data_IF_251353226375
#
_entry.id   IF_251353226375
#
_cell.length_a   1.000
_cell.length_b   1.000
_cell.length_c   1.000
_cell.angle_alpha   90.00
_cell.angle_beta   90.00
_cell.angle_gamma   90.00
#
_symmetry.space_group_name_H-M   'P 1'
#
loop_
_entity.id
_entity.type
_entity.pdbx_description
1 polymer ?
#
# COMPACT_ATOMS: atom_id res chain seq x y z
N UNK A 1 3.22 0.11 7.28
CA UNK A 1 4.33 0.75 8.49
C UNK A 1 5.08 1.56 7.18
N UNK A 2 4.84 2.74 7.42
CA UNK A 2 5.33 3.94 6.78
C UNK A 2 7.29 4.15 6.82
N UNK A 3 7.79 4.24 5.69
CA UNK A 3 9.21 5.38 6.24
C UNK A 3 9.41 6.31 7.02
N UNK A 4 8.40 7.26 6.77
CA UNK A 4 8.02 8.36 7.72
C UNK A 4 8.00 7.74 9.65
N UNK A 5 7.24 6.73 9.62
CA UNK A 5 7.02 6.23 11.09
C UNK A 5 8.48 5.37 11.19
N UNK A 6 9.18 4.80 10.20
CA UNK A 6 10.65 4.68 10.65
C UNK A 6 11.54 5.58 11.36
N UNK A 7 11.85 6.65 10.25
CA UNK A 7 12.33 7.47 10.54
C UNK A 7 12.06 8.20 11.72
N UNK A 8 11.27 8.63 11.77
CA UNK A 8 10.23 9.28 13.58
C UNK A 8 10.24 8.31 14.75
N UNK A 9 10.08 7.02 14.38
CA UNK A 9 10.58 5.79 15.71
C UNK A 9 11.48 5.49 15.78
N UNK A 10 12.17 4.98 14.75
CA UNK A 10 13.74 3.59 14.80
C UNK A 10 13.17 2.50 14.28
N UNK A 11 11.93 2.61 13.67
CA UNK A 11 11.54 1.13 13.48
C UNK A 11 12.10 0.09 12.88
N UNK A 12 12.23 -0.80 12.92
CA UNK A 12 12.68 -1.68 12.04
C UNK A 12 12.24 -1.69 10.75
N UNK A 13 12.10 -1.90 9.44
CA UNK A 13 11.58 -2.07 8.11
C UNK A 13 10.73 -3.28 8.32
N UNK A 14 9.15 -3.55 7.88
CA UNK A 14 8.25 -4.18 8.11
C UNK A 14 8.97 -5.54 6.94
N UNK A 15 9.12 -6.65 7.17
CA UNK A 15 9.53 -7.66 6.83
C UNK A 15 7.83 -8.59 5.45
N UNK A 16 6.80 -7.93 6.28
CA UNK A 16 5.87 -8.54 5.10
C UNK A 16 5.28 -7.76 3.79
N UNK A 17 5.73 -6.63 3.41
CA UNK A 17 5.74 -6.83 1.65
C UNK A 17 6.41 -7.86 1.57
N UNK A 18 7.67 -7.58 1.92
CA UNK A 18 8.69 -9.07 1.12
C UNK A 18 8.17 -10.57 1.28
N UNK A 19 7.45 -10.74 2.15
CA UNK A 19 6.91 -11.83 2.41
C UNK A 19 5.59 -12.33 1.94
N UNK A 20 4.82 -11.23 1.45
CA UNK A 20 3.64 -11.29 0.10
C UNK A 20 4.71 -11.39 -0.96
N UNK A 21 5.45 -10.94 -1.34
CA UNK A 21 5.86 -10.89 -2.84
C UNK A 21 6.68 -12.47 -2.44
N UNK A 22 7.56 -12.79 -1.80
CA UNK A 22 7.88 -13.99 -1.89
C UNK A 22 6.57 -15.35 -2.20
N UNK A 23 5.63 -15.04 -1.63
CA UNK A 23 4.75 -15.97 -1.51
C UNK A 23 3.67 -16.00 -3.00
N UNK A 24 3.92 -14.48 -3.34
CA UNK A 24 2.94 -14.22 -4.74
C UNK A 24 3.92 -15.02 -5.90
N UNK A 25 5.23 -14.80 -5.74
CA UNK A 25 5.96 -15.69 -6.68
C UNK A 25 6.28 -16.56 -6.51
N UNK A 26 6.15 -17.31 -5.67
CA UNK A 26 6.00 -18.89 -5.58
C UNK A 26 4.92 -19.57 -6.13
N UNK A 27 3.56 -18.53 -5.96
CA UNK A 27 2.41 -18.99 -6.51
C UNK A 27 2.58 -18.79 -7.96
N UNK A 28 2.83 -17.63 -8.60
CA UNK A 28 3.55 -17.24 -10.04
C UNK A 28 4.57 -18.34 -10.73
N UNK A 29 5.05 -18.90 -10.19
CA UNK A 29 6.37 -19.77 -10.38
C UNK A 29 7.29 -18.95 -10.92
N UNK A 30 7.79 -17.83 -10.19
CA UNK A 30 8.50 -16.91 -10.56
C UNK A 30 9.55 -17.01 -9.19
N UNK A 31 11.42 -17.87 -10.20
CA UNK A 31 12.18 -17.95 -9.37
C UNK A 31 12.72 -16.99 -9.04
N UNK A 32 12.57 -16.92 -7.36
CA UNK A 32 13.79 -15.53 -6.47
C UNK A 32 15.01 -15.72 -6.44
N UNK A 33 15.52 -17.10 -6.64
CA UNK A 33 16.75 -17.65 -5.85
C UNK A 33 16.71 -18.35 -4.94
N UNK A 34 17.89 -18.30 -4.14
CA UNK A 34 18.02 -18.82 -2.98
C UNK A 34 19.06 -17.96 -1.91
N UNK A 35 19.08 -18.25 -0.72
CA UNK A 35 19.72 -17.47 0.27
C UNK A 35 19.85 -16.14 0.27
N UNK A 36 20.69 -15.13 0.47
CA UNK A 36 20.65 -13.59 0.45
C UNK A 36 20.01 -13.13 -0.86
N UNK A 37 19.81 -13.59 -2.02
CA UNK A 37 19.95 -13.50 -3.05
C UNK A 37 17.97 -13.39 -2.90
N UNK A 38 17.60 -14.24 -2.95
CA UNK A 38 16.13 -14.49 -2.89
C UNK A 38 15.61 -13.29 -1.77
N UNK A 39 16.50 -12.90 -0.74
CA UNK A 39 16.04 -12.24 0.27
C UNK A 39 15.94 -10.82 -0.22
N UNK A 40 16.63 -10.68 -0.95
CA UNK A 40 16.86 -8.95 -1.43
C UNK A 40 15.69 -9.36 -2.77
N UNK A 41 15.29 -10.09 -3.34
CA UNK A 41 15.04 -9.92 -5.01
C UNK A 41 13.31 -9.68 -4.07
N UNK A 42 12.94 -10.51 -2.95
CA UNK A 42 11.87 -10.22 -2.22
C UNK A 42 11.86 -9.12 -1.79
N UNK A 43 12.62 -8.57 -1.21
CA UNK A 43 12.71 -7.04 -0.79
C UNK A 43 12.46 -6.33 -2.01
N UNK A 44 13.24 -6.55 -2.59
CA UNK A 44 12.40 -5.41 -4.18
C UNK A 44 11.51 -5.66 -4.62
N UNK A 45 11.08 -6.89 -4.79
CA UNK A 45 9.76 -7.18 -5.44
C UNK A 45 8.52 -6.59 -4.73
N UNK A 46 8.53 -6.92 -2.72
CA UNK A 46 7.65 -6.04 -2.02
C UNK A 46 7.80 -4.46 -2.16
N UNK A 47 8.78 -3.87 -2.22
CA UNK A 47 8.66 -2.42 -2.59
C UNK A 47 8.00 -1.79 -3.77
N UNK A 48 8.31 -2.71 -5.21
CA UNK A 48 7.78 -2.39 -6.49
C UNK A 48 6.31 -2.88 -6.62
N UNK A 49 5.90 -3.89 -5.42
CA UNK A 49 4.55 -4.00 -5.15
C UNK A 49 3.54 -2.86 -4.46
N UNK A 50 4.43 -2.07 -3.73
CA UNK A 50 3.75 -0.61 -3.08
C UNK A 50 3.71 0.32 -4.13
N UNK A 51 4.85 0.32 -5.08
CA UNK A 51 5.09 1.32 -5.88
C UNK A 51 3.23 1.19 -7.12
N UNK A 52 3.28 0.01 -7.32
CA UNK A 52 2.23 -0.44 -8.09
C UNK A 52 1.09 -0.13 -8.15
N UNK A 53 0.69 -0.52 -6.39
CA UNK A 53 -0.31 0.09 -5.59
C UNK A 53 -0.79 1.39 -5.88
N UNK A 54 -0.31 2.23 -5.50
CA UNK A 54 -0.23 3.12 -4.98
C UNK A 54 -0.46 4.01 -6.48
N UNK A 55 0.48 4.15 -7.83
CA UNK A 55 0.50 4.11 -9.27
C UNK A 55 -0.56 4.05 -9.78
N UNK A 56 -1.20 2.86 -9.80
CA UNK A 56 -2.42 1.77 -9.92
C UNK A 56 -3.79 3.04 -9.42
N UNK A 57 -3.99 2.52 -8.28
CA UNK A 57 -4.84 3.71 -7.68
C UNK A 57 -4.96 5.30 -8.13
N UNK A 58 -3.81 5.64 -8.07
CA UNK A 58 -3.98 7.02 -8.83
C UNK A 58 -4.58 6.98 -10.41
N UNK A 59 -3.95 6.14 -11.19
CA UNK A 59 -4.35 6.25 -12.48
C UNK A 59 -6.09 5.85 -12.04
N UNK A 60 -6.69 4.60 -11.64
CA UNK A 60 -8.01 4.06 -11.79
C UNK A 60 -8.58 5.57 -11.10
N UNK A 61 -8.35 6.06 -10.25
CA UNK A 61 -9.44 7.39 -9.78
C UNK A 61 -9.01 8.45 -10.90
N UNK A 62 -8.36 8.80 -11.39
CA UNK A 62 -8.37 9.79 -13.19
C UNK A 62 -8.81 9.27 -13.85
N UNK A 63 -8.87 8.07 -14.18
CA UNK A 63 -9.90 7.42 -15.08
C UNK A 63 -11.52 7.23 -14.82
N UNK A 64 -11.84 6.86 -13.58
CA UNK A 64 -12.84 7.16 -12.91
C UNK A 64 -13.57 8.72 -12.69
N UNK A 65 -12.74 9.64 -12.83
CA UNK A 65 -12.97 10.88 -12.21
C UNK A 65 -12.79 11.51 -13.63
N UNK A 66 -11.95 11.12 -14.80
CA UNK A 66 -12.94 11.30 -16.22
C UNK A 66 -14.48 11.47 -16.59
N UNK A 67 -14.66 9.88 -16.33
CA UNK A 67 -15.88 9.41 -16.71
C UNK A 67 -17.03 9.59 -16.22
N UNK A 68 -17.70 10.09 -14.77
CA UNK A 68 -17.98 10.76 -13.82
C UNK A 68 -17.81 12.37 -13.03
N UNK A 69 -18.77 12.55 -12.49
CA UNK A 69 -18.81 14.02 -11.92
C UNK A 69 -17.57 13.65 -10.63
N UNK A 70 -17.27 15.05 -10.08
CA UNK A 70 -16.63 14.91 -8.85
C UNK A 70 -17.45 14.46 -7.49
N UNK A 71 -16.77 13.95 -6.96
CA UNK A 71 -17.02 13.67 -5.59
C UNK A 71 -15.92 14.56 -4.92
N UNK A 72 -16.95 15.45 -3.77
CA UNK A 72 -16.33 16.57 -3.42
C UNK A 72 -15.29 15.97 -2.33
N UNK A 73 -13.75 16.64 -2.40
CA UNK A 73 -12.65 15.88 -1.76
C UNK A 73 -12.35 15.57 -0.68
N UNK A 74 -13.41 16.02 0.25
CA UNK A 74 -13.63 15.46 1.69
C UNK A 74 -14.50 13.91 1.88
N UNK A 75 -14.39 13.56 0.62
CA UNK A 75 -15.06 12.09 0.41
C UNK A 75 -13.75 11.28 -0.82
N UNK A 76 -13.47 11.97 -1.39
CA UNK A 76 -12.77 11.16 -2.38
C UNK A 76 -11.57 10.71 -1.54
N UNK A 77 -10.60 11.84 -0.90
CA UNK A 77 -9.39 11.61 -1.15
C UNK A 77 -9.40 10.22 0.40
N UNK A 78 -10.35 10.12 1.78
CA UNK A 78 -10.33 8.87 2.43
C UNK A 78 -11.06 8.03 1.66
N UNK A 79 -11.89 7.81 0.55
CA UNK A 79 -11.99 6.59 -0.29
C UNK A 79 -10.84 6.23 -1.16
N UNK A 80 -10.38 7.26 -1.46
CA UNK A 80 -8.60 6.35 -1.97
C UNK A 80 -7.62 6.06 -1.26
N UNK A 81 -7.60 6.65 0.13
CA UNK A 81 -6.83 6.39 1.01
C UNK A 81 -7.26 4.84 1.71
N UNK A 82 -8.78 4.88 1.58
CA UNK A 82 -9.01 3.47 2.12
C UNK A 82 -9.05 2.03 0.79
N UNK A 83 -8.73 2.89 -0.21
CA UNK A 83 -8.73 1.76 -1.55
C UNK A 83 -6.90 1.33 -1.44
N UNK A 84 -5.99 2.10 -1.14
CA UNK A 84 -4.70 1.95 -1.02
C UNK A 84 -4.43 0.92 0.34
N UNK A 85 -4.99 1.78 1.41
CA UNK A 85 -4.58 0.68 2.39
C UNK A 85 -5.08 -0.88 2.31
N UNK A 86 -6.42 -0.82 1.56
CA UNK A 86 -7.35 -2.05 1.52
C UNK A 86 -5.83 -2.69 0.66
N UNK A 87 -5.28 -2.67 -0.43
CA UNK A 87 -4.59 -2.95 -1.60
C UNK A 87 -3.64 -3.64 -1.34
N UNK A 88 -3.22 -2.90 0.28
CA UNK A 88 -1.86 -3.45 0.78
C UNK A 88 -2.46 -4.47 1.82
N UNK A 89 -3.04 -4.45 2.80
CA UNK A 89 -3.42 -5.28 3.87
C UNK A 89 -3.93 -6.39 3.09
N UNK A 90 -5.51 -6.87 2.31
CA UNK A 90 -5.94 -7.35 1.67
C UNK A 90 -4.81 -8.76 1.51
N UNK A 91 -3.97 -8.74 0.58
CA UNK A 91 -2.79 -10.23 0.40
C UNK A 91 -2.01 -10.25 1.66
N UNK A 92 -1.97 -9.12 2.38
CA UNK A 92 -1.41 -9.48 3.92
C UNK A 92 -2.31 -10.36 4.44
N UNK A 93 -3.91 -9.77 4.84
CA UNK A 93 -4.79 -10.22 5.41
C UNK A 93 -4.67 -12.25 5.06
N UNK A 94 -4.61 -12.40 3.56
CA UNK A 94 -5.51 -13.60 2.90
C UNK A 94 -4.09 -14.66 2.67
N UNK A 95 -3.12 -13.90 3.04
CA UNK A 95 -2.51 -14.36 3.35
C UNK A 95 -1.80 -15.03 4.92
N UNK A 96 -2.31 -14.45 5.60
CA UNK A 96 -2.82 -15.11 7.14
C UNK A 96 -1.00 -14.14 7.94
N UNK A 97 -0.36 -12.92 7.23
CA UNK A 97 0.68 -12.73 7.63
C UNK A 97 0.76 -11.37 8.79
N UNK A 98 -0.82 -11.26 8.79
CA UNK A 98 -1.58 -10.05 9.43
C UNK A 98 -2.78 -10.39 9.78
N UNK A 99 -3.61 -9.34 10.91
CA UNK A 99 -4.72 -9.44 11.24
C UNK A 99 -5.15 -8.32 11.72
N UNK A 100 -5.89 -7.19 11.14
CA UNK A 100 -6.36 -5.98 11.68
C UNK A 100 -7.38 -6.29 12.62
N UNK A 101 -8.15 -7.13 12.90
CA UNK A 101 -8.98 -7.17 13.83
C UNK A 101 -8.35 -7.78 15.24
N UNK A 102 -7.10 -7.62 14.99
CA UNK A 102 -6.02 -7.89 16.59
C UNK A 102 -5.28 -6.92 16.58
N UNK A 103 -5.33 -5.68 15.73
CA UNK A 103 -4.72 -4.44 15.92
C UNK A 103 -4.15 -3.59 17.01
N UNK A 104 -3.57 -3.12 17.52
CA UNK A 104 -3.51 -2.50 18.39
C UNK A 104 -4.16 -1.12 17.90
N UNK A 105 -4.72 -0.30 19.01
CA UNK A 105 -4.88 1.45 18.14
C UNK A 105 -3.74 2.60 17.33
N UNK A 106 -2.59 1.86 18.29
CA UNK A 106 -1.78 2.67 17.61
C UNK A 106 -1.33 2.19 16.06
N UNK A 107 -1.10 0.72 15.74
CA UNK A 107 -0.85 0.07 14.97
C UNK A 107 -1.91 0.59 13.77
N UNK A 108 -3.23 0.94 14.01
CA UNK A 108 -4.32 1.30 13.32
C UNK A 108 -3.97 2.83 12.80
N UNK A 109 -3.48 3.52 13.78
CA UNK A 109 -3.34 4.88 13.78
C UNK A 109 -1.76 5.09 12.54
N UNK A 110 -1.14 4.31 12.94
CA UNK A 110 0.19 4.12 11.77
C UNK A 110 -0.17 3.29 10.68
N UNK A 111 -1.22 2.96 10.24
CA UNK A 111 -1.49 2.49 9.03
C UNK A 111 -2.42 3.21 8.26
N UNK A 112 -3.47 3.53 8.87
CA UNK A 112 -4.81 4.55 8.46
C UNK A 112 -3.91 6.07 7.93
N UNK A 113 -3.43 6.59 9.00
CA UNK A 113 -3.06 8.26 8.62
C UNK A 113 -1.77 8.40 7.42
N UNK A 114 -1.08 7.34 7.42
CA UNK A 114 -0.09 7.51 5.59
C UNK A 114 -0.98 7.13 4.25
N UNK A 115 -1.84 6.12 4.32
CA UNK A 115 -3.05 6.06 3.56
C UNK A 115 -4.01 6.95 3.08
N UNK A 116 -4.39 7.72 4.11
CA UNK A 116 -5.19 9.00 4.21
C UNK A 116 -4.84 10.12 3.49
N UNK A 117 -3.08 10.34 3.91
CA UNK A 117 -2.29 11.36 3.61
C UNK A 117 -1.93 11.27 1.62
N UNK A 118 -1.67 9.73 1.62
CA UNK A 118 -1.99 9.40 0.72
C UNK A 118 -3.04 9.73 -0.77
N UNK A 119 -4.16 9.18 -0.24
CA UNK A 119 -5.66 9.66 -0.88
C UNK A 119 -6.20 11.19 -1.07
N UNK A 120 -5.92 11.95 -0.01
CA UNK A 120 -5.74 13.17 0.47
C UNK A 120 -4.74 14.73 -0.99
N UNK A 121 -3.99 13.75 -1.03
CA UNK A 121 -2.73 14.01 -2.10
C UNK A 121 -2.91 14.18 -3.00
N UNK A 122 -3.37 12.53 -3.42
CA UNK A 122 -3.69 12.06 -4.74
C UNK A 122 -5.17 13.00 -5.37
N UNK A 123 -5.90 13.06 -4.33
CA UNK A 123 -7.35 13.67 -5.23
C UNK A 123 -7.01 15.05 -5.20
N UNK A 124 -5.86 15.76 -4.07
CA UNK A 124 -6.07 17.43 -4.36
C UNK A 124 -4.95 17.46 -5.84
N UNK A 125 -4.17 16.72 -6.06
CA UNK A 125 -3.40 16.43 -7.05
C UNK A 125 -4.00 16.50 -8.66
N UNK A 126 -4.88 15.86 -8.36
CA UNK A 126 -5.67 15.49 -9.71
C UNK A 126 -7.18 16.69 -10.17
N UNK A 127 -7.38 17.09 -8.64
CA UNK A 127 -8.03 18.49 -9.25
C UNK A 127 -7.30 19.63 -9.28
N UNK A 128 -5.68 19.70 -9.01
CA UNK A 128 -5.17 20.77 -9.39
C UNK A 128 -4.74 20.69 -11.11
N UNK A 129 -5.09 19.45 -11.64
CA UNK A 129 -4.82 19.44 -13.21
C UNK A 129 -6.03 19.65 -14.11
N UNK A 130 -7.39 19.47 -13.27
CA UNK A 130 -9.10 19.76 -14.52
C UNK A 130 -9.54 18.91 -13.64
#
# INVERSE_FOLDING_TARGET
MSYGDMLLRGRSASGIPAQIADRLADRAQVPLGDGEDKDNRAQAAGALLGYAIGLGAGAAYGLLRYRRPALPIWLAGPLLGAAAMAGADAPATALRLTDPTSWSPTSWASDVVPHLAYGLTTAAAYRAMG
#
